data_IF_380653731767
#
_entry.id   IF_380653731767
#
_cell.length_a   1.000
_cell.length_b   1.000
_cell.length_c   1.000
_cell.angle_alpha   90.00
_cell.angle_beta   90.00
_cell.angle_gamma   90.00
#
_symmetry.space_group_name_H-M   'P 1'
#
loop_
_entity.id
_entity.type
_entity.pdbx_description
1 polymer ?
#
# COMPACT_ATOMS: atom_id res chain seq x y z
N UNK A 1 6.60 35.63 -5.12
CA UNK A 1 6.04 36.72 -6.25
C UNK A 1 5.00 35.53 -7.22
N UNK A 2 5.48 34.57 -7.85
CA UNK A 2 3.95 33.45 -8.86
C UNK A 2 3.41 32.72 -7.79
N UNK A 3 4.36 32.19 -6.20
CA UNK A 3 3.40 31.75 -5.25
C UNK A 3 2.39 32.29 -4.68
N UNK A 4 2.18 33.50 -4.49
CA UNK A 4 1.16 34.28 -4.29
C UNK A 4 -0.12 34.60 -5.05
N UNK A 5 0.24 34.43 -6.73
CA UNK A 5 -1.00 34.63 -7.55
C UNK A 5 -1.10 33.13 -7.52
N UNK A 6 -0.59 32.07 -6.93
CA UNK A 6 -1.39 31.16 -7.38
C UNK A 6 -2.64 30.65 -6.10
N UNK A 7 -1.81 31.58 -4.73
CA UNK A 7 -3.44 31.23 -3.41
C UNK A 7 -4.65 31.90 -4.45
N UNK A 8 -4.77 33.07 -4.80
CA UNK A 8 -5.65 33.89 -5.76
C UNK A 8 -6.68 32.90 -6.90
N UNK A 9 -6.05 32.19 -7.42
CA UNK A 9 -6.77 31.01 -7.88
C UNK A 9 -7.77 30.22 -7.72
N UNK A 10 -8.98 29.98 -8.34
CA UNK A 10 -9.94 29.46 -7.12
C UNK A 10 -9.75 27.98 -7.16
N UNK A 11 -10.27 27.39 -6.12
CA UNK A 11 -10.26 25.94 -5.38
C UNK A 11 -10.32 24.96 -6.57
N UNK A 12 -11.19 25.13 -7.28
CA UNK A 12 -11.36 24.21 -8.82
C UNK A 12 -9.91 24.41 -9.92
N UNK A 13 -9.45 25.34 -10.04
CA UNK A 13 -8.84 25.59 -11.06
C UNK A 13 -7.05 24.90 -10.21
N UNK A 14 -7.41 25.32 -8.56
CA UNK A 14 -5.82 25.13 -8.01
C UNK A 14 -6.30 23.13 -8.45
N UNK A 15 -7.03 22.78 -8.17
CA UNK A 15 -7.56 20.86 -8.12
C UNK A 15 -7.17 20.50 -9.67
N UNK A 16 -6.91 21.17 -10.79
CA UNK A 16 -6.92 21.12 -11.80
C UNK A 16 -5.48 21.24 -12.01
N UNK A 17 -4.89 22.11 -11.97
CA UNK A 17 -3.13 21.97 -11.24
C UNK A 17 -3.05 21.12 -10.89
N UNK A 18 -3.29 20.03 -9.60
CA UNK A 18 -2.86 19.60 -9.04
C UNK A 18 -2.88 17.98 -9.67
N UNK A 19 -3.82 18.05 -10.48
CA UNK A 19 -3.55 17.02 -11.51
C UNK A 19 -2.84 16.55 -12.32
N UNK A 20 -2.26 17.47 -12.85
CA UNK A 20 -1.04 17.56 -13.74
C UNK A 20 0.15 17.73 -13.35
N UNK A 21 0.53 17.63 -11.99
CA UNK A 21 1.18 18.33 -11.41
C UNK A 21 2.82 16.57 -11.34
N UNK A 22 3.96 17.26 -11.56
CA UNK A 22 5.25 16.22 -11.24
C UNK A 22 5.39 16.04 -9.60
N UNK A 23 6.53 15.41 -9.57
CA UNK A 23 7.09 15.55 -7.96
C UNK A 23 7.42 16.43 -7.54
N UNK A 24 8.24 17.20 -8.19
CA UNK A 24 8.66 18.45 -8.00
C UNK A 24 7.60 19.57 -7.70
N UNK A 25 6.82 19.36 -8.76
CA UNK A 25 5.48 20.23 -7.99
C UNK A 25 4.57 19.87 -6.64
N UNK A 26 4.42 18.36 -6.57
CA UNK A 26 4.18 17.99 -5.13
C UNK A 26 4.82 18.53 -4.46
N UNK A 27 5.79 18.79 -4.10
CA UNK A 27 6.77 19.29 -2.82
C UNK A 27 6.06 20.47 -3.10
N UNK A 28 5.96 21.53 -3.34
CA UNK A 28 6.25 23.04 -3.79
C UNK A 28 4.51 22.78 -3.24
N UNK A 29 3.58 22.09 -3.50
CA UNK A 29 2.58 22.21 -3.30
C UNK A 29 1.58 21.45 -1.54
N UNK A 30 2.86 20.59 -1.37
CA UNK A 30 3.01 20.08 -0.28
C UNK A 30 2.68 21.07 0.76
N UNK A 31 3.42 22.11 0.51
CA UNK A 31 3.47 23.10 1.73
C UNK A 31 2.34 24.02 1.65
N UNK A 32 1.87 23.86 0.19
CA UNK A 32 0.40 24.88 0.28
C UNK A 32 -0.94 24.10 0.90
N UNK A 33 -0.66 22.37 0.47
CA UNK A 33 -1.86 21.45 1.33
C UNK A 33 -1.77 22.09 2.75
N UNK A 34 -1.02 22.66 3.44
CA UNK A 34 -1.09 22.95 4.98
C UNK A 34 -1.64 24.05 5.30
N UNK A 35 -1.94 24.85 4.40
CA UNK A 35 -2.99 26.39 4.30
C UNK A 35 -4.93 25.82 4.32
N UNK A 36 -4.09 25.23 3.10
CA UNK A 36 -6.21 24.43 2.49
C UNK A 36 -6.75 23.11 3.48
N UNK A 37 -5.58 22.52 4.40
CA UNK A 37 -6.01 22.01 5.92
C UNK A 37 -7.39 22.72 6.42
N UNK A 38 -6.81 23.80 6.70
CA UNK A 38 -8.13 25.38 7.39
C UNK A 38 -8.88 25.32 6.82
N UNK A 39 -8.92 25.57 5.01
CA UNK A 39 -10.29 25.86 4.23
C UNK A 39 -11.04 24.27 4.18
N UNK A 40 -10.48 23.48 4.21
CA UNK A 40 -10.45 22.02 3.97
C UNK A 40 -11.79 21.53 5.17
N UNK A 41 -11.45 21.87 6.39
CA UNK A 41 -12.52 21.48 7.19
C UNK A 41 -13.22 22.75 7.60
N UNK A 42 -12.78 23.49 6.99
CA UNK A 42 -14.24 24.66 7.28
C UNK A 42 -15.68 24.42 7.24
N UNK A 43 -16.59 24.93 7.65
CA UNK A 43 -17.53 23.82 7.94
C UNK A 43 -18.70 24.48 6.58
N UNK A 44 -18.09 26.17 5.84
CA UNK A 44 -18.25 26.25 4.52
C UNK A 44 -18.41 25.76 3.30
N UNK A 45 -17.66 24.57 3.62
CA UNK A 45 -17.15 23.20 2.28
C UNK A 45 -18.44 22.43 2.62
N UNK A 46 -20.04 23.18 1.89
CA UNK A 46 -20.77 22.25 1.57
C UNK A 46 -20.98 20.74 0.45
N UNK A 47 -21.24 19.87 1.16
CA UNK A 47 -21.45 18.70 -0.07
C UNK A 47 -21.69 18.76 -1.55
N UNK A 48 -22.18 19.96 -1.98
CA UNK A 48 -22.28 20.21 -3.23
C UNK A 48 -20.94 20.78 -4.05
N UNK A 49 -20.17 21.48 -3.23
CA UNK A 49 -18.67 22.08 -3.75
C UNK A 49 -18.37 20.58 -3.94
N UNK A 50 -18.13 20.24 -3.04
CA UNK A 50 -16.92 18.35 -3.18
C UNK A 50 -17.56 17.34 -3.91
N UNK A 51 -18.66 17.59 -4.13
CA UNK A 51 -19.59 16.68 -5.18
C UNK A 51 -19.41 17.43 -6.93
N UNK A 52 -19.36 18.36 -7.00
CA UNK A 52 -18.76 19.52 -8.24
C UNK A 52 -17.41 19.06 -8.85
N UNK A 53 -16.50 19.34 -7.31
CA UNK A 53 -14.91 19.00 -7.81
C UNK A 53 -14.61 17.64 -7.42
N UNK A 54 -15.07 16.35 -7.11
CA UNK A 54 -14.92 15.17 -7.59
C UNK A 54 -15.25 14.62 -9.00
N UNK A 55 -16.94 15.26 -9.22
CA UNK A 55 -17.05 14.80 -10.91
C UNK A 55 -16.15 15.16 -11.51
N UNK A 56 -15.40 17.01 -11.94
CA UNK A 56 -14.83 17.07 -12.50
C UNK A 56 -13.37 16.55 -12.24
N UNK A 57 -12.65 16.33 -10.93
CA UNK A 57 -11.24 15.54 -10.46
C UNK A 57 -11.54 14.06 -11.75
N UNK A 58 -12.55 13.47 -11.61
CA UNK A 58 -13.05 12.15 -11.89
C UNK A 58 -12.90 12.27 -13.88
N UNK A 59 -13.64 13.61 -14.13
CA UNK A 59 -13.69 13.27 -15.39
C UNK A 59 -12.21 13.61 -16.45
N UNK A 60 -10.94 14.86 -15.31
CA UNK A 60 -9.86 14.78 -15.63
C UNK A 60 -8.83 13.35 -15.76
N UNK A 61 -9.05 12.47 -15.23
CA UNK A 61 -8.34 11.34 -15.06
C UNK A 61 -8.43 10.27 -16.62
N UNK A 62 -7.20 10.50 -17.12
CA UNK A 62 -6.79 9.80 -18.20
C UNK A 62 -7.66 8.44 -18.13
N UNK A 63 -7.34 7.34 -17.08
CA UNK A 63 -7.75 6.33 -16.58
C UNK A 63 -9.16 6.08 -16.14
N UNK A 64 -10.47 7.50 -16.17
CA UNK A 64 -11.37 7.47 -15.86
C UNK A 64 -12.26 6.56 -16.36
N UNK A 65 -12.32 6.41 -17.86
CA UNK A 65 -12.84 5.53 -18.75
C UNK A 65 -13.27 4.03 -18.35
N UNK A 66 -12.11 3.51 -17.99
CA UNK A 66 -12.13 1.88 -17.64
C UNK A 66 -12.47 2.19 -16.01
N UNK A 67 -13.31 3.16 -15.42
CA UNK A 67 -13.41 3.07 -13.96
C UNK A 67 -15.10 3.39 -13.93
N UNK A 68 -15.45 3.04 -14.93
CA UNK A 68 -17.15 3.36 -15.03
C UNK A 68 -17.77 1.89 -14.43
N UNK A 69 -17.47 0.87 -14.66
CA UNK A 69 -18.23 -0.19 -13.71
C UNK A 69 -17.17 -1.20 -12.68
N UNK A 70 -16.62 0.12 -11.81
CA UNK A 70 -16.12 -0.71 -10.28
C UNK A 70 -16.44 -0.45 -9.30
N UNK A 71 -16.75 -1.15 -8.26
CA UNK A 71 -17.23 -1.55 -7.10
C UNK A 71 -16.30 -0.21 -6.08
N UNK A 72 -14.97 -0.08 -6.46
CA UNK A 72 -14.59 0.99 -5.64
C UNK A 72 -14.44 2.06 -5.73
N UNK A 73 -15.15 2.49 -7.36
CA UNK A 73 -15.64 4.03 -7.21
C UNK A 73 -16.98 4.59 -6.62
N UNK A 74 -17.58 3.55 -6.66
CA UNK A 74 -19.00 3.86 -5.73
C UNK A 74 -18.72 4.14 -4.18
N UNK A 75 -17.61 2.82 -3.73
CA UNK A 75 -17.44 2.73 -2.36
C UNK A 75 -16.57 4.08 -2.04
N UNK A 76 -15.71 4.80 -3.41
CA UNK A 76 -14.86 5.94 -3.06
C UNK A 76 -15.85 7.34 -2.70
N UNK A 77 -17.30 7.89 -3.79
CA UNK A 77 -18.02 8.68 -4.06
C UNK A 77 -18.42 8.35 -2.73
N UNK A 78 -19.04 7.23 -1.91
CA UNK A 78 -19.65 6.96 -0.78
C UNK A 78 -19.20 7.61 0.14
N UNK A 79 -17.71 6.94 0.41
CA UNK A 79 -16.96 7.80 1.88
C UNK A 79 -16.25 8.78 1.82
N UNK A 80 -15.98 9.38 0.58
CA UNK A 80 -16.15 10.79 0.36
C UNK A 80 -17.30 11.80 0.78
N UNK A 81 -18.12 11.64 0.55
CA UNK A 81 -19.54 11.69 1.04
C UNK A 81 -20.28 11.34 2.55
N UNK A 82 -19.39 10.59 3.56
CA UNK A 82 -20.17 10.10 4.66
C UNK A 82 -19.33 9.70 5.11
N UNK A 83 -17.96 9.44 5.01
CA UNK A 83 -17.00 9.19 6.19
C UNK A 83 -15.92 9.82 6.96
N UNK A 84 -15.38 9.64 8.08
CA UNK A 84 -14.28 10.87 9.10
C UNK A 84 -13.52 10.47 8.53
N UNK A 85 -13.39 10.32 7.19
CA UNK A 85 -11.64 10.47 6.51
C UNK A 85 -11.37 11.75 6.14
N UNK A 86 -10.59 12.73 6.19
CA UNK A 86 -10.27 13.74 5.63
C UNK A 86 -10.25 13.67 4.12
N UNK A 87 -11.10 14.48 3.26
CA UNK A 87 -11.12 14.45 1.93
C UNK A 87 -9.81 14.15 1.28
N UNK A 88 -8.83 15.35 1.55
CA UNK A 88 -7.59 15.29 1.14
C UNK A 88 -7.38 14.24 0.89
N UNK A 89 -7.48 12.94 2.04
CA UNK A 89 -6.70 11.71 2.30
C UNK A 89 -7.28 10.39 1.41
N UNK A 90 -8.74 10.63 1.43
CA UNK A 90 -9.53 9.75 0.63
C UNK A 90 -9.28 10.06 -1.11
N UNK A 91 -9.07 11.72 -1.62
CA UNK A 91 -8.63 11.73 -3.10
C UNK A 91 -7.19 11.26 -3.39
N UNK A 92 -6.27 11.49 -2.67
CA UNK A 92 -4.83 11.44 -2.61
C UNK A 92 -5.21 9.29 -2.77
N UNK A 93 -5.34 8.97 -1.68
CA UNK A 93 -5.84 7.49 -1.97
C UNK A 93 -6.31 7.04 -3.06
N UNK A 94 -7.56 7.42 -3.39
CA UNK A 94 -8.06 6.94 -4.49
C UNK A 94 -7.59 7.25 -5.99
N UNK A 95 -6.80 8.64 -5.93
CA UNK A 95 -5.79 8.96 -7.44
C UNK A 95 -4.63 8.43 -7.29
N UNK A 96 -3.69 9.38 -6.62
CA UNK A 96 -2.54 8.62 -6.65
C UNK A 96 -2.15 7.04 -6.75
N UNK A 97 -2.53 6.91 -4.96
CA UNK A 97 -1.99 5.72 -5.16
C UNK A 97 -2.92 4.70 -5.93
N UNK A 98 -3.86 4.29 -5.38
CA UNK A 98 -5.05 3.34 -6.33
C UNK A 98 -5.02 3.19 -7.45
N UNK A 99 -4.97 4.14 -8.41
CA UNK A 99 -5.02 4.44 -9.98
C UNK A 99 -3.47 4.16 -10.41
N UNK A 100 -2.60 4.68 -9.81
CA UNK A 100 -0.88 4.27 -10.12
C UNK A 100 -0.53 2.72 -9.52
N UNK A 101 -1.26 1.99 -8.56
CA UNK A 101 -1.03 0.74 -8.74
C UNK A 101 -2.18 0.14 -10.04
N UNK A 102 -1.09 -0.64 -11.21
CA UNK A 102 -1.96 -1.20 -12.09
C UNK A 102 -3.34 -2.23 -11.43
N UNK A 103 -3.88 -3.01 -12.22
CA UNK A 103 -5.40 -3.60 -11.76
C UNK A 103 -4.75 -4.67 -11.86
N UNK A 104 -3.63 -5.21 -11.58
CA UNK A 104 -2.93 -6.36 -11.28
C UNK A 104 -1.48 -6.36 -10.87
N UNK A 105 -1.09 -5.19 -9.87
CA UNK A 105 -0.17 -5.52 -9.32
C UNK A 105 0.96 -4.44 -9.81
N UNK A 106 1.97 -3.91 -8.99
CA UNK A 106 3.25 -3.31 -9.55
C UNK A 106 4.40 -4.31 -10.08
N UNK A 107 3.83 -4.83 -11.14
CA UNK A 107 5.08 -6.45 -11.58
C UNK A 107 4.27 -7.51 -11.17
N UNK A 108 5.18 -8.65 -10.87
CA UNK A 108 4.25 -9.58 -10.68
C UNK A 108 4.76 -10.06 -9.24
N UNK A 109 5.85 -9.64 -8.66
CA UNK A 109 6.18 -9.92 -7.15
C UNK A 109 5.54 -8.99 -6.25
N UNK A 110 4.60 -7.52 -6.83
CA UNK A 110 3.75 -6.66 -5.48
C UNK A 110 2.45 -6.74 -5.80
N UNK A 111 1.86 -6.78 -4.79
CA UNK A 111 0.20 -6.39 -5.61
C UNK A 111 -0.70 -5.63 -3.98
N UNK A 112 -0.64 -4.50 -4.02
CA UNK A 112 -1.93 -4.14 -3.09
C UNK A 112 -2.94 -3.83 -3.89
N UNK A 113 -3.94 -3.71 -3.02
CA UNK A 113 -5.41 -3.39 -3.00
C UNK A 113 -6.06 -2.79 -1.38
N UNK A 114 -7.57 -2.46 -1.78
CA UNK A 114 -8.83 -1.72 -0.88
C UNK A 114 -8.87 -3.17 -0.30
N UNK A 115 -9.58 -3.37 1.11
CA UNK A 115 -10.34 -4.24 1.56
C UNK A 115 -11.58 -4.13 0.87
N UNK A 116 -12.19 -5.06 0.76
CA UNK A 116 -13.78 -4.90 0.14
C UNK A 116 -14.62 -4.73 0.93
N UNK A 117 -14.22 -4.99 2.27
CA UNK A 117 -15.32 -4.85 3.34
C UNK A 117 -14.88 -3.86 4.43
N UNK A 118 -14.01 -3.27 4.47
CA UNK A 118 -13.63 -2.27 5.16
C UNK A 118 -13.36 -0.65 4.84
N UNK A 119 -13.44 0.28 5.26
CA UNK A 119 -12.55 1.75 5.11
C UNK A 119 -11.81 1.87 4.14
N UNK A 120 -11.66 2.94 3.55
CA UNK A 120 -11.26 2.89 2.31
C UNK A 120 -9.47 2.82 2.55
N UNK A 121 -9.04 3.75 3.83
CA UNK A 121 -7.88 3.70 4.39
C UNK A 121 -7.36 2.23 5.10
N UNK A 122 -7.80 1.09 4.70
CA UNK A 122 -7.76 -0.23 5.13
C UNK A 122 -7.22 -0.55 3.56
N UNK A 123 -5.97 -0.95 3.48
CA UNK A 123 -5.48 -1.74 2.87
C UNK A 123 -4.88 -3.36 2.69
N UNK A 124 -4.71 -4.34 1.92
CA UNK A 124 -3.90 -4.97 1.74
C UNK A 124 -2.62 -4.77 0.92
N UNK A 125 -2.11 -5.76 1.09
CA UNK A 125 -0.67 -6.06 0.16
C UNK A 125 0.05 -7.18 0.49
N UNK A 126 0.64 -8.00 -0.73
CA UNK A 126 1.32 -9.07 -1.14
C UNK A 126 2.43 -8.93 -1.97
N UNK A 127 3.88 -8.83 -1.42
CA UNK A 127 4.92 -8.95 -1.55
C UNK A 127 5.74 -10.33 -1.58
N UNK A 128 5.75 -11.27 -2.53
CA UNK A 128 6.87 -12.03 -3.09
C UNK A 128 8.46 -11.64 -2.64
N UNK A 129 9.30 -12.68 -2.24
CA UNK A 129 10.08 -13.01 -1.45
C UNK A 129 11.12 -13.07 -2.60
N UNK A 130 12.33 -12.33 -2.45
CA UNK A 130 13.62 -11.53 -3.89
C UNK A 130 14.44 -12.34 -4.11
N UNK A 131 14.39 -13.06 -5.19
CA UNK A 131 15.41 -14.02 -6.00
C UNK A 131 16.85 -13.75 -5.23
N UNK A 132 17.58 -15.19 -4.78
CA UNK A 132 18.30 -15.08 -4.30
C UNK A 132 18.66 -14.98 -2.77
N UNK A 133 17.65 -14.55 -2.23
CA UNK A 133 17.14 -14.81 -0.38
C UNK A 133 16.93 -15.91 -0.04
N UNK A 134 16.90 -15.90 1.37
CA UNK A 134 16.36 -16.79 2.07
C UNK A 134 15.04 -16.75 1.98
N UNK A 135 14.00 -15.57 1.59
CA UNK A 135 12.74 -15.22 1.70
C UNK A 135 12.28 -15.75 0.09
N UNK A 136 13.17 -16.23 -0.73
CA UNK A 136 12.56 -16.93 -2.16
C UNK A 136 11.55 -17.38 -2.15
N UNK A 137 11.04 -17.85 -2.68
CA UNK A 137 9.55 -17.95 -3.09
C UNK A 137 8.51 -18.11 -2.09
N UNK A 138 8.96 -17.23 -0.74
CA UNK A 138 7.93 -16.82 0.17
C UNK A 138 6.88 -16.14 -0.48
N UNK A 139 5.54 -15.83 -0.20
CA UNK A 139 4.50 -14.93 -0.28
C UNK A 139 4.58 -14.16 0.97
N UNK A 140 4.26 -12.94 1.17
CA UNK A 140 4.61 -12.10 2.45
C UNK A 140 3.14 -11.21 2.28
N UNK A 141 2.39 -11.71 3.29
CA UNK A 141 0.87 -10.47 3.46
C UNK A 141 0.94 -9.20 4.38
N UNK A 142 0.24 -7.94 4.12
CA UNK A 142 0.94 -6.83 4.51
C UNK A 142 -0.34 -6.63 4.53
N UNK A 143 -0.49 -5.50 6.12
CA UNK A 143 -1.79 -4.68 6.72
C UNK A 143 -1.11 -3.47 6.14
N UNK A 144 -1.97 -2.25 5.41
CA UNK A 144 -1.03 -0.84 5.37
C UNK A 144 -2.92 -0.09 5.66
N UNK A 145 -2.53 0.87 6.86
CA UNK A 145 -3.83 1.99 7.46
C UNK A 145 -3.13 3.11 7.16
N UNK A 146 -3.50 4.01 6.33
CA UNK A 146 -3.69 4.95 5.92
C UNK A 146 -4.28 5.91 7.19
N UNK A 147 -3.19 6.80 8.14
CA UNK A 147 -3.96 7.59 9.11
C UNK A 147 -4.54 8.88 8.62
N UNK A 148 -5.36 9.48 9.08
CA UNK A 148 -6.36 10.77 9.05
C UNK A 148 -5.38 11.57 8.03
N UNK A 149 -4.13 12.06 8.88
CA UNK A 149 -3.78 12.75 7.82
C UNK A 149 -2.58 12.52 6.80
N UNK A 150 -2.81 11.40 6.43
CA UNK A 150 -1.97 11.19 5.34
C UNK A 150 -2.63 12.01 3.83
N UNK A 151 -1.61 12.20 3.28
CA UNK A 151 -0.28 12.04 3.22
C UNK A 151 0.66 12.34 3.84
N UNK A 152 0.50 13.56 4.89
CA UNK A 152 1.85 14.11 5.50
C UNK A 152 2.17 13.39 6.85
N UNK A 153 1.28 12.10 7.15
CA UNK A 153 1.98 11.50 8.02
C UNK A 153 1.70 9.73 6.64
N UNK A 154 2.97 9.08 7.25
CA UNK A 154 3.11 7.52 6.58
C UNK A 154 1.96 6.82 6.88
N UNK A 155 1.85 6.07 5.97
CA UNK A 155 0.89 4.83 6.10
C UNK A 155 1.65 4.24 7.24
N UNK A 156 0.73 3.49 7.99
CA UNK A 156 1.00 1.86 8.91
C UNK A 156 1.45 0.86 8.29
N UNK A 157 2.21 0.15 8.21
CA UNK A 157 2.15 -1.07 7.07
C UNK A 157 2.90 -2.12 8.49
N UNK A 158 2.52 -3.33 8.41
CA UNK A 158 2.68 -4.37 9.04
C UNK A 158 2.46 -5.63 8.73
N UNK A 159 3.53 -6.86 8.57
CA UNK A 159 3.65 -7.89 8.03
C UNK A 159 2.32 -8.71 9.23
N UNK A 160 1.76 -9.10 8.46
CA UNK A 160 0.44 -10.31 8.76
C UNK A 160 1.21 -11.40 8.87
N UNK A 161 2.17 -11.92 7.87
CA UNK A 161 2.73 -13.14 7.57
C UNK A 161 3.91 -13.01 8.36
N UNK A 162 3.80 -13.95 9.57
CA UNK A 162 5.30 -14.17 10.49
C UNK A 162 6.01 -14.19 9.67
N UNK A 163 7.66 -13.56 9.62
CA UNK A 163 8.86 -13.44 8.81
C UNK A 163 10.41 -13.47 9.95
N UNK A 164 10.78 -14.38 9.79
CA UNK A 164 12.19 -14.28 10.69
C UNK A 164 13.27 -13.00 10.14
N UNK A 165 13.49 -11.73 10.75
CA UNK A 165 14.01 -10.95 9.74
C UNK A 165 14.68 -10.02 10.77
N UNK A 166 15.83 -9.31 10.68
CA UNK A 166 16.22 -8.33 11.77
C UNK A 166 15.33 -6.92 11.67
N UNK A 167 15.05 -6.37 10.98
CA UNK A 167 14.26 -5.00 10.41
C UNK A 167 12.86 -5.57 10.79
N UNK A 168 12.51 -6.67 11.31
CA UNK A 168 10.65 -6.82 11.39
C UNK A 168 10.73 -7.46 12.73
N UNK A 169 9.71 -7.18 13.23
CA UNK A 169 9.33 -7.52 14.60
C UNK A 169 8.69 -8.62 14.67
N UNK A 170 8.20 -9.33 15.63
CA UNK A 170 7.39 -10.47 16.07
C UNK A 170 5.96 -10.55 15.62
N UNK A 171 5.51 -8.73 16.06
CA UNK A 171 4.17 -8.27 15.48
C UNK A 171 4.19 -8.44 14.14
N UNK A 172 5.29 -8.05 13.58
CA UNK A 172 5.14 -7.79 11.92
C UNK A 172 5.69 -6.35 11.77
N UNK A 173 5.21 -5.78 12.83
CA UNK A 173 6.35 -3.76 13.18
C UNK A 173 7.38 -3.81 12.09
N UNK A 174 7.64 -3.27 11.12
CA UNK A 174 8.71 -3.01 10.33
C UNK A 174 9.50 -1.67 10.40
N UNK A 175 10.76 -1.60 10.60
CA UNK A 175 12.09 -0.51 10.81
C UNK A 175 12.19 -0.38 9.05
N UNK A 176 11.68 0.89 8.67
CA UNK A 176 12.33 1.50 7.45
C UNK A 176 12.09 2.90 7.24
N UNK A 177 13.61 3.29 7.02
CA UNK A 177 13.47 4.81 7.04
C UNK A 177 12.08 5.67 6.26
N UNK A 178 11.55 5.15 5.59
CA UNK A 178 10.79 5.79 4.42
C UNK A 178 9.33 5.72 5.00
N UNK A 179 9.16 4.65 6.07
CA UNK A 179 8.43 4.66 6.54
C UNK A 179 7.95 5.83 8.34
N UNK A 180 9.30 6.20 8.66
CA UNK A 180 9.00 7.11 9.74
C UNK A 180 9.59 8.61 9.08
N UNK A 181 11.37 8.70 9.87
CA UNK A 181 11.51 10.25 9.26
C UNK A 181 11.75 10.34 8.11
N UNK A 182 12.02 9.82 6.83
CA UNK A 182 12.11 9.89 5.36
C UNK A 182 11.00 9.80 4.66
N UNK A 183 9.70 10.03 5.52
CA UNK A 183 8.48 10.00 4.61
C UNK A 183 8.51 11.37 4.41
N UNK A 184 7.82 11.20 2.77
CA UNK A 184 7.29 11.94 2.02
C UNK A 184 6.02 12.27 1.44
N UNK A 185 5.33 12.91 1.34
CA UNK A 185 4.21 13.04 0.70
C UNK A 185 4.28 12.78 -0.83
N UNK A 186 5.27 13.16 -0.91
CA UNK A 186 5.57 12.55 -2.83
C UNK A 186 6.02 10.84 -2.71
N UNK A 187 6.21 10.52 -1.57
CA UNK A 187 5.82 8.84 -1.89
C UNK A 187 4.68 8.47 -2.23
N UNK A 188 5.21 7.34 -3.25
CA UNK A 188 3.80 6.54 -3.47
C UNK A 188 3.97 5.02 -2.75
N UNK A 189 2.50 4.55 -2.49
CA UNK A 189 2.57 3.33 -1.83
C UNK A 189 3.00 2.37 -2.84
N UNK A 190 3.50 2.24 -3.81
CA UNK A 190 4.09 1.76 -4.71
C UNK A 190 5.49 1.53 -4.46
N UNK A 191 6.64 3.06 -4.50
CA UNK A 191 7.29 3.55 -4.05
C UNK A 191 8.07 2.62 -2.26
N UNK A 192 6.63 2.91 -1.62
CA UNK A 192 6.96 2.30 -0.42
C UNK A 192 6.95 0.68 0.21
N UNK A 193 6.37 -0.32 -0.54
CA UNK A 193 6.12 -1.42 -1.21
C UNK A 193 7.18 -1.70 -2.09
N UNK A 194 7.77 -1.66 -2.75
CA UNK A 194 9.66 -1.52 -3.38
C UNK A 194 10.42 -1.74 -2.34
N UNK A 195 10.18 -0.30 -1.10
CA UNK A 195 11.40 -0.39 -0.41
C UNK A 195 11.51 -1.67 0.66
N UNK A 196 10.30 -1.98 1.00
CA UNK A 196 9.85 -3.18 2.20
C UNK A 196 10.28 -4.34 1.43
N UNK A 197 10.20 -4.66 0.27
CA UNK A 197 10.37 -5.64 -0.66
C UNK A 197 12.36 -5.81 -0.88
N UNK A 198 12.72 -4.19 -1.11
CA UNK A 198 14.19 -4.34 -0.99
C UNK A 198 14.90 -4.46 0.39
N UNK A 199 14.11 -4.39 1.59
CA UNK A 199 14.14 -4.76 2.88
C UNK A 199 14.88 -6.32 3.21
N UNK A 200 13.96 -7.06 2.21
CA UNK A 200 14.33 -8.15 2.63
C UNK A 200 15.59 -8.94 1.91
N UNK A 201 16.03 -8.31 1.20
CA UNK A 201 17.35 -8.84 -0.17
C UNK A 201 18.29 -7.40 0.78
N UNK A 202 18.30 -6.63 1.42
CA UNK A 202 19.39 -5.84 1.99
C UNK A 202 18.84 -5.21 3.48
N UNK A 203 19.01 -6.50 4.72
CA UNK A 203 18.45 -6.13 6.29
C UNK A 203 19.76 -4.94 6.28
N UNK A 204 19.09 -3.97 7.15
CA UNK A 204 20.27 -3.37 8.14
C UNK A 204 19.90 -4.10 9.64
N UNK A 205 21.54 -4.30 9.61
CA UNK A 205 22.10 -5.09 10.90
C UNK A 205 22.37 -4.68 11.63
N UNK A 206 22.45 -2.74 11.57
CA UNK A 206 22.85 -2.37 12.73
C UNK A 206 22.18 -1.76 13.79
N UNK A 207 20.72 -1.55 13.18
CA UNK A 207 19.47 -1.31 14.28
C UNK A 207 18.01 -2.17 14.18
N UNK A 208 18.30 -3.36 14.14
CA UNK A 208 17.30 -4.30 14.19
C UNK A 208 16.24 -4.04 14.71
N UNK A 209 15.22 -4.52 14.52
CA UNK A 209 14.17 -4.56 15.23
C UNK A 209 13.97 -6.15 16.33
N UNK A 210 14.46 -6.95 15.27
CA UNK A 210 14.81 -8.39 16.43
C UNK A 210 16.63 -8.42 16.03
N UNK A 211 16.63 -7.96 17.46
CA UNK A 211 18.06 -8.10 18.02
C UNK A 211 18.58 -9.90 17.62
N UNK A 212 17.42 -10.87 17.79
CA UNK A 212 17.47 -12.11 18.09
C UNK A 212 17.97 -12.65 16.22
N UNK A 213 17.31 -12.35 15.73
CA UNK A 213 18.00 -12.37 14.42
C UNK A 213 19.11 -11.81 13.92
N UNK A 214 19.20 -10.59 14.41
CA UNK A 214 20.40 -9.98 14.10
C UNK A 214 21.68 -10.52 14.62
N UNK A 215 21.25 -11.20 16.03
CA UNK A 215 22.49 -12.27 16.41
C UNK A 215 22.96 -13.33 15.90
N UNK A 216 21.78 -13.79 15.56
CA UNK A 216 21.69 -15.34 15.13
C UNK A 216 22.38 -15.13 13.58
N UNK A 217 22.02 -14.49 13.14
CA UNK A 217 23.12 -14.36 11.39
C UNK A 217 24.20 -14.09 12.04
N UNK A 218 25.17 -13.27 12.59
CA UNK A 218 26.19 -12.45 13.20
C UNK A 218 26.86 -13.97 13.56
N UNK A 219 26.32 -14.43 14.57
CA UNK A 219 27.44 -15.52 15.34
C UNK A 219 26.84 -17.24 14.13
N UNK A 220 25.68 -17.31 13.47
CA UNK A 220 25.79 -18.83 12.94
C UNK A 220 24.75 -17.78 11.50
N UNK A 221 25.60 -17.79 10.53
CA UNK A 221 24.85 -17.35 9.44
C UNK A 221 23.58 -18.64 9.09
N UNK A 222 24.22 -19.81 8.64
CA UNK A 222 23.69 -20.85 8.41
C UNK A 222 22.09 -21.73 9.35
N UNK A 223 22.30 -21.22 10.87
CA UNK A 223 21.44 -21.21 11.42
C UNK A 223 20.19 -20.26 10.98
N UNK A 224 20.77 -19.27 10.84
CA UNK A 224 19.55 -17.94 10.41
C UNK A 224 18.91 -18.20 8.86
N UNK A 225 19.86 -18.51 8.19
CA UNK A 225 19.13 -19.36 6.79
C UNK A 225 18.04 -20.54 6.75
N UNK A 226 18.21 -21.01 7.89
CA UNK A 226 17.65 -22.62 8.47
C UNK A 226 16.09 -22.39 8.64
N UNK A 227 16.54 -21.20 9.89
CA UNK A 227 15.45 -20.52 11.01
C UNK A 227 14.62 -19.53 9.88
N UNK A 228 14.69 -18.91 9.03
CA UNK A 228 14.14 -17.90 8.26
C UNK A 228 13.68 -18.89 7.25
N UNK A 229 14.06 -20.06 6.36
CA UNK A 229 13.29 -20.62 5.06
C UNK A 229 12.40 -21.59 6.20
N UNK A 230 12.81 -22.28 7.33
CA UNK A 230 11.74 -23.16 7.65
C UNK A 230 10.43 -22.45 8.23
N UNK A 231 10.84 -21.30 8.62
CA UNK A 231 9.42 -20.36 8.72
C UNK A 231 8.51 -20.47 7.79
N UNK A 232 9.32 -20.18 6.29
CA UNK A 232 8.52 -19.77 5.42
C UNK A 232 7.68 -20.99 5.04
N UNK A 233 8.07 -22.66 5.35
CA UNK A 233 7.36 -23.91 4.93
C UNK A 233 6.00 -23.62 5.86
N UNK A 234 6.24 -23.01 6.89
CA UNK A 234 5.04 -23.62 8.10
C UNK A 234 3.70 -22.14 7.61
N UNK A 235 3.92 -21.32 6.79
CA UNK A 235 3.07 -20.54 6.60
C UNK A 235 2.13 -20.86 4.71
N UNK A 236 2.23 -21.89 5.14
CA UNK A 236 1.44 -22.81 3.50
C UNK A 236 0.63 -23.87 4.72
N UNK A 237 0.27 -23.26 5.45
CA UNK A 237 -0.79 -23.85 5.84
C UNK A 237 -0.99 -25.54 6.50
N UNK A 238 0.43 -25.94 5.77
CA UNK A 238 0.39 -27.68 5.89
C UNK A 238 -0.22 -28.11 4.30
N UNK A 239 -0.44 -27.14 3.63
CA UNK A 239 -1.42 -27.68 2.26
C UNK A 239 -0.19 -28.46 1.86
N UNK A 240 0.27 -29.55 1.41
CA UNK A 240 1.05 -30.12 0.64
C UNK A 240 1.04 -30.08 -0.65
N UNK A 241 -0.42 -29.87 -1.58
CA UNK A 241 -0.51 -29.16 -2.43
C UNK A 241 -0.59 -27.76 -2.97
N UNK A 242 -0.21 -27.00 -2.12
CA UNK A 242 0.09 -25.14 -2.34
C UNK A 242 0.75 -25.28 -2.87
N UNK A 243 2.07 -26.04 -3.10
CA UNK A 243 3.18 -25.83 -4.28
C UNK A 243 2.90 -26.32 -5.65
N UNK A 244 2.23 -27.49 -5.55
CA UNK A 244 1.60 -27.91 -7.11
C UNK A 244 0.41 -26.85 -7.52
N UNK A 245 -0.40 -26.51 -6.62
CA UNK A 245 -1.22 -25.70 -6.98
C UNK A 245 -0.51 -24.10 -7.61
N UNK A 246 0.07 -23.78 -7.03
CA UNK A 246 1.18 -22.66 -7.26
C UNK A 246 1.84 -22.05 -8.22
N UNK A 247 2.37 -23.41 -9.14
CA UNK A 247 3.47 -23.69 -9.53
C UNK A 247 2.24 -23.81 -11.41
N UNK A 248 1.25 -24.71 -10.86
CA UNK A 248 0.30 -24.81 -11.84
C UNK A 248 -0.61 -23.64 -12.19
N UNK A 249 -0.91 -22.87 -11.28
CA UNK A 249 -1.35 -21.38 -11.57
C UNK A 249 -0.35 -20.69 -12.30
N UNK A 250 0.84 -20.42 -12.13
CA UNK A 250 2.10 -19.49 -12.78
C UNK A 250 1.84 -20.36 -14.48
N UNK A 251 2.05 -21.69 -14.42
CA UNK A 251 2.26 -21.99 -15.54
C UNK A 251 0.84 -21.84 -16.59
N UNK A 252 -0.14 -21.47 -15.79
CA UNK A 252 -0.98 -20.39 -17.26
C UNK A 252 -1.14 -19.06 -17.04
N UNK A 253 0.38 -18.48 -16.30
CA UNK A 253 0.30 -17.73 -17.00
C UNK A 253 0.08 -16.50 -16.11
N UNK A 254 0.00 -16.79 -14.63
CA UNK A 254 -0.93 -15.91 -13.69
C UNK A 254 0.17 -15.17 -13.11
N UNK A 255 0.56 -13.65 -12.55
CA UNK A 255 1.16 -13.89 -11.56
C UNK A 255 1.15 -14.15 -10.57
N UNK A 256 2.73 -14.35 -9.64
CA UNK A 256 2.75 -14.84 -8.25
C UNK A 256 1.93 -14.29 -7.04
N UNK A 257 2.25 -13.05 -7.03
CA UNK A 257 0.97 -12.60 -6.24
C UNK A 257 -0.61 -12.84 -6.38
N UNK A 258 -0.96 -13.35 -7.20
CA UNK A 258 -2.62 -13.29 -7.84
C UNK A 258 -2.63 -14.51 -7.47
N UNK A 259 -1.93 -15.73 -7.95
CA UNK A 259 -1.48 -17.33 -7.33
C UNK A 259 -2.20 -17.36 -6.29
N UNK A 260 -1.31 -16.91 -5.32
CA UNK A 260 -1.12 -16.81 -3.90
C UNK A 260 -2.81 -16.52 -3.55
N UNK A 261 -2.84 -15.43 -3.51
CA UNK A 261 -4.33 -14.76 -3.04
C UNK A 261 -5.48 -15.61 -3.84
N UNK A 262 -5.47 -16.25 -4.82
CA UNK A 262 -6.71 -17.60 -5.49
C UNK A 262 -6.27 -18.67 -4.38
N UNK A 263 -5.14 -19.13 -4.22
CA UNK A 263 -5.16 -20.69 -3.74
C UNK A 263 -5.62 -19.79 -1.90
N UNK A 264 -4.85 -18.69 -1.19
CA UNK A 264 -5.67 -18.59 0.33
C UNK A 264 -7.16 -18.60 0.27
N UNK A 265 -7.79 -17.74 -0.95
CA UNK A 265 -9.34 -17.76 -0.49
C UNK A 265 -9.78 -19.16 -0.60
N UNK A 266 -9.55 -20.10 -1.82
CA UNK A 266 -10.19 -21.62 -1.65
C UNK A 266 -9.60 -21.86 -0.59
N UNK A 267 -8.97 -22.01 -0.10
CA UNK A 267 -8.15 -23.09 1.44
C UNK A 267 -9.27 -22.14 2.44
N UNK A 268 -9.87 -21.14 2.09
CA UNK A 268 -10.64 -20.59 3.22
C UNK A 268 -12.18 -20.74 3.19
N UNK A 269 -12.56 -21.05 1.67
CA UNK A 269 -13.68 -21.50 1.83
C UNK A 269 -13.61 -22.87 1.81
N UNK A 270 -12.80 -23.73 1.93
CA UNK A 270 -12.81 -25.50 2.21
C UNK A 270 -12.93 -25.36 3.59
N UNK A 271 -12.43 -24.40 4.56
CA UNK A 271 -12.23 -24.45 5.99
C UNK A 271 -14.00 -23.98 6.44
N UNK A 272 -14.72 -23.01 5.92
CA UNK A 272 -15.83 -22.78 5.81
C UNK A 272 -17.00 -23.94 5.72
N UNK A 273 -16.43 -24.76 4.84
CA UNK A 273 -17.51 -25.43 4.26
C UNK A 273 -17.52 -27.13 5.72
N UNK A 274 -16.68 -26.82 6.39
CA UNK A 274 -16.77 -28.10 7.30
C UNK A 274 -16.64 -27.43 8.70
N UNK A 275 -17.79 -26.45 8.84
CA UNK A 275 -18.40 -26.01 10.17
C UNK A 275 -19.96 -25.86 10.03
#
# INVERSE_FOLDING_TARGET
MILSKIFTLSADLLLYIFTFSDVKGLSVMARISKTWHVEINSPKANLALWKHIYNNFMSCSPRYFNLKCDSYRDKTRFALMNQNLPRTCLLRLYRVDFLSIPKFGLGEDILAQPLVNKPLNEWQAFITGPLGTVYENGNFELSIIFPLLYPLKAPRVTFLTKIWHSNISVDGRISLDILCQNWSPALQVSTMLIGVRALLSDPNWDDPLNAQAARMYRDNPQIFEQTASSGLLCMHNGDTNYTTKYIKFIGLGLRKCISFIIIKDMNKLQTEKNF
#
